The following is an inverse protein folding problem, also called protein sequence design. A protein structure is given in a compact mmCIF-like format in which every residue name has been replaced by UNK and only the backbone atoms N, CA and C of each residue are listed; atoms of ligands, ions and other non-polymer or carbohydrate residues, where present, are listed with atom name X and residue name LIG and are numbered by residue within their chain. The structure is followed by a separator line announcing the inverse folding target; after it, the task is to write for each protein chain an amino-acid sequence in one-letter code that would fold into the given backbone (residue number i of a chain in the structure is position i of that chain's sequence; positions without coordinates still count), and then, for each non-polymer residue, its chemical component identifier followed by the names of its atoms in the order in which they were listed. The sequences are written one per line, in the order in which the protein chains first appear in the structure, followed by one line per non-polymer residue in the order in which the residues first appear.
data_IF_935640862858
#
_entry.id   IF_935640862858
#
_cell.length_a   1.000
_cell.length_b   1.000
_cell.length_c   1.000
_cell.angle_alpha   90.00
_cell.angle_beta   90.00
_cell.angle_gamma   90.00
#
_symmetry.space_group_name_H-M   'P 1'
#
loop_
_entity.id
_entity.type
_entity.pdbx_description
1 polymer ?
#
# COMPACT_ATOMS: atom_id res chain seq x y z
N UNK A 1 -2.53 11.62 -44.09
CA UNK A 1 -2.01 12.00 -42.72
C UNK A 1 -2.92 12.95 -41.99
N UNK A 2 -3.67 12.33 -41.23
CA UNK A 2 -3.93 13.96 -40.41
C UNK A 2 -2.92 13.83 -39.18
N UNK A 3 -2.48 15.14 -39.17
CA UNK A 3 -1.72 16.08 -38.54
C UNK A 3 -2.40 15.78 -36.61
N UNK A 4 -1.86 15.30 -35.79
CA UNK A 4 -2.33 14.73 -34.09
C UNK A 4 -1.87 16.05 -34.07
N UNK A 5 -3.34 16.80 -33.41
CA UNK A 5 -2.77 17.94 -32.67
C UNK A 5 -2.32 17.45 -31.14
N UNK A 6 -0.85 18.34 -31.06
CA UNK A 6 -0.98 17.91 -29.42
C UNK A 6 -1.98 18.33 -28.22
N UNK A 7 -1.86 17.13 -27.42
CA UNK A 7 -2.98 17.76 -26.44
C UNK A 7 -2.57 18.78 -25.61
N UNK A 8 -4.00 19.72 -25.52
CA UNK A 8 -3.58 20.82 -24.83
C UNK A 8 -3.50 20.48 -23.12
N UNK A 9 -2.47 21.05 -22.58
CA UNK A 9 -2.03 20.10 -20.99
C UNK A 9 -2.93 20.83 -19.96
N UNK A 10 -3.30 19.47 -19.50
CA UNK A 10 -4.62 19.48 -18.33
C UNK A 10 -4.16 20.72 -17.60
N UNK A 11 -4.88 21.76 -17.21
CA UNK A 11 -4.93 23.14 -16.73
C UNK A 11 -5.79 22.59 -15.44
N UNK A 12 -5.19 23.49 -14.44
CA UNK A 12 -6.03 23.14 -12.37
C UNK A 12 -7.28 23.77 -13.10
N UNK A 13 -7.73 24.31 -14.06
CA UNK A 13 -9.01 25.31 -13.73
C UNK A 13 -10.07 23.57 -14.30
N UNK A 14 -9.31 22.89 -15.20
CA UNK A 14 -10.29 21.50 -15.46
C UNK A 14 -10.61 20.46 -14.64
N UNK A 15 -10.22 21.24 -13.03
CA UNK A 15 -10.35 20.55 -11.78
C UNK A 15 -12.32 20.52 -10.98
N UNK A 16 -12.45 19.27 -10.53
CA UNK A 16 -13.34 20.37 -9.86
C UNK A 16 -13.12 20.63 -8.51
N UNK A 17 -13.98 21.72 -7.97
CA UNK A 17 -13.20 22.09 -6.85
C UNK A 17 -13.85 21.55 -5.65
N UNK A 18 -15.17 20.63 -5.51
CA UNK A 18 -15.53 19.78 -4.39
C UNK A 18 -14.89 18.67 -4.31
N UNK A 19 -13.64 18.47 -5.52
CA UNK A 19 -12.74 17.01 -4.95
C UNK A 19 -11.54 17.59 -4.99
N UNK A 20 -11.31 18.67 -4.75
CA UNK A 20 -9.74 18.90 -4.49
C UNK A 20 -9.11 18.58 -3.00
N UNK A 21 -8.45 18.08 -2.80
CA UNK A 21 -7.68 18.07 -1.68
C UNK A 21 -6.63 18.12 -1.30
N UNK A 22 -5.78 19.13 0.01
CA UNK A 22 -4.21 19.68 -0.01
C UNK A 22 -4.39 20.83 0.19
N UNK A 23 -3.34 21.39 -0.07
CA UNK A 23 -3.22 23.07 0.16
C UNK A 23 -2.49 23.41 -0.93
N UNK A 24 -2.74 24.46 -1.61
CA UNK A 24 -1.80 25.13 -2.58
C UNK A 24 0.08 24.96 -1.82
N UNK A 25 0.37 25.09 -3.14
CA UNK A 25 1.95 25.17 -3.00
C UNK A 25 2.65 23.41 -2.23
N UNK A 26 1.64 22.76 -2.11
CA UNK A 26 1.72 21.48 -1.91
C UNK A 26 1.75 20.79 -2.20
N UNK A 27 1.69 19.13 -2.96
CA UNK A 27 0.81 18.26 -3.83
C UNK A 27 -0.55 18.04 -2.65
N UNK A 28 -1.60 18.14 -4.01
CA UNK A 28 -3.15 17.93 -4.17
C UNK A 28 -3.41 16.74 -4.55
N UNK A 29 -4.52 16.43 -4.24
CA UNK A 29 -5.17 15.80 -5.41
C UNK A 29 -6.41 16.18 -5.53
N UNK A 30 -6.95 16.16 -6.89
CA UNK A 30 -8.61 16.10 -7.72
C UNK A 30 -8.56 15.07 -8.57
N UNK A 31 -10.28 15.73 -9.11
CA UNK A 31 -10.80 15.17 -10.34
C UNK A 31 -11.22 15.80 -10.92
N UNK A 32 -10.65 15.60 -12.26
CA UNK A 32 -10.98 16.51 -13.64
C UNK A 32 -12.82 16.41 -14.02
N UNK A 33 -13.23 17.31 -14.50
CA UNK A 33 -14.53 17.22 -15.07
C UNK A 33 -14.71 16.20 -15.93
N UNK A 34 -13.95 15.43 -16.59
CA UNK A 34 -14.17 14.06 -17.32
C UNK A 34 -14.02 12.80 -16.29
N UNK A 35 -13.90 13.12 -14.68
CA UNK A 35 -14.06 12.13 -13.96
C UNK A 35 -12.89 11.27 -13.43
N UNK A 36 -11.81 11.78 -13.87
CA UNK A 36 -10.15 11.45 -13.79
C UNK A 36 -9.66 11.52 -12.42
N UNK A 37 -8.93 11.34 -11.68
CA UNK A 37 -8.54 11.70 -10.43
C UNK A 37 -6.68 11.92 -10.91
N UNK A 38 -6.27 12.62 -10.48
CA UNK A 38 -4.78 13.20 -10.41
C UNK A 38 -4.31 13.74 -9.45
N UNK A 39 -3.20 13.54 -9.14
CA UNK A 39 -2.04 14.51 -8.13
C UNK A 39 -1.89 15.75 -8.89
N UNK A 40 -1.60 16.86 -8.32
CA UNK A 40 -1.33 17.83 -8.24
C UNK A 40 0.00 18.34 -8.21
N UNK A 41 0.93 19.18 -8.53
CA UNK A 41 2.43 19.66 -7.38
C UNK A 41 2.20 20.44 -7.30
N UNK A 42 3.06 20.99 -6.33
CA UNK A 42 3.47 21.83 -5.82
C UNK A 42 2.31 23.42 -7.18
N UNK A 43 3.10 23.21 -8.37
CA UNK A 43 2.26 24.52 -8.92
C UNK A 43 1.17 24.40 -9.09
N UNK A 44 0.46 23.27 -8.98
CA UNK A 44 -0.76 23.12 -9.27
C UNK A 44 -0.69 22.52 -10.80
N UNK A 45 0.54 21.72 -10.98
CA UNK A 45 0.71 21.46 -12.03
C UNK A 45 -0.04 19.44 -12.10
N UNK A 46 -0.69 18.80 -13.38
CA UNK A 46 -1.02 17.44 -13.19
C UNK A 46 0.81 16.86 -12.91
N UNK A 47 0.00 15.92 -12.27
CA UNK A 47 1.39 14.48 -11.90
C UNK A 47 0.78 13.48 -11.25
N UNK A 48 1.75 12.25 -12.29
CA UNK A 48 1.21 11.28 -12.13
C UNK A 48 2.50 10.47 -11.50
N UNK A 49 2.15 10.09 -10.57
CA UNK A 49 3.86 8.97 -9.81
C UNK A 49 3.90 7.93 -10.47
N UNK A 50 5.89 7.97 -10.58
CA UNK A 50 6.47 6.70 -11.09
C UNK A 50 7.30 6.53 -9.99
N UNK A 51 7.00 5.74 -9.11
CA UNK A 51 7.74 5.39 -7.83
C UNK A 51 9.09 4.23 -7.78
N UNK A 52 9.86 3.87 -7.01
CA UNK A 52 10.36 2.64 -6.48
C UNK A 52 10.72 2.74 -5.28
N UNK A 53 9.96 1.82 -4.23
CA UNK A 53 10.24 1.67 -3.13
C UNK A 53 11.38 1.13 -2.64
N UNK A 54 11.99 1.06 -2.11
CA UNK A 54 13.25 0.23 -1.05
C UNK A 54 14.68 0.58 -2.11
N UNK A 55 15.19 1.61 -2.60
CA UNK A 55 15.82 2.17 -3.38
C UNK A 55 17.19 2.71 -2.30
N UNK A 56 17.80 2.05 -1.51
CA UNK A 56 18.60 1.62 -0.68
C UNK A 56 19.67 0.54 -0.46
N UNK A 57 20.61 0.81 -0.22
CA UNK A 57 21.76 0.04 -0.20
C UNK A 57 21.87 -1.24 0.24
N UNK A 58 20.66 -2.06 1.04
CA UNK A 58 20.07 -3.50 1.91
C UNK A 58 19.29 -3.60 0.26
N UNK A 59 18.39 -3.05 -0.55
CA UNK A 59 18.00 -3.66 -1.31
C UNK A 59 16.80 -4.48 -0.70
N UNK A 60 15.97 -3.51 0.20
CA UNK A 60 15.05 -4.31 1.00
C UNK A 60 14.30 -3.05 1.53
N UNK A 61 12.75 -3.45 2.21
CA UNK A 61 12.34 -2.66 2.75
C UNK A 61 12.25 -2.77 4.18
N UNK A 62 11.61 -1.22 5.09
CA UNK A 62 12.27 -1.30 6.46
C UNK A 62 13.57 -0.99 6.90
N UNK A 63 13.85 -1.01 7.91
CA UNK A 63 15.07 0.09 8.63
C UNK A 63 16.45 -1.38 8.13
N UNK A 64 17.55 -0.44 7.63
CA UNK A 64 18.81 -1.05 7.72
C UNK A 64 18.69 -2.42 8.85
N UNK A 65 19.44 -3.43 7.73
CA UNK A 65 19.35 -4.55 8.88
C UNK A 65 20.15 -4.94 9.12
N UNK A 66 20.55 -5.31 10.15
CA UNK A 66 21.77 -5.75 11.60
C UNK A 66 22.86 -6.52 10.91
N UNK A 67 22.27 -7.13 9.96
CA UNK A 67 23.42 -8.37 9.12
C UNK A 67 23.39 -8.29 7.65
N UNK A 68 24.45 -7.86 7.14
CA UNK A 68 24.89 -7.87 5.28
C UNK A 68 24.13 -8.84 4.37
N UNK A 69 23.08 -8.12 3.95
CA UNK A 69 22.77 -9.96 2.79
C UNK A 69 23.47 -9.92 1.55
N UNK A 70 23.64 -10.35 0.38
CA UNK A 70 24.24 -10.71 -1.08
C UNK A 70 24.19 -9.21 -1.55
N UNK A 71 23.14 -8.58 -1.70
CA UNK A 71 22.97 -7.39 -2.12
C UNK A 71 24.06 -6.42 -1.50
N UNK A 72 23.57 -5.99 -0.18
CA UNK A 72 24.44 -4.95 0.59
C UNK A 72 25.83 -5.18 0.07
N UNK A 73 26.43 -6.51 0.31
CA UNK A 73 27.54 -6.97 -0.12
C UNK A 73 28.61 -6.34 -1.25
N UNK A 74 27.08 -6.64 -2.36
CA UNK A 74 28.03 -6.27 -3.64
C UNK A 74 27.96 -4.65 -3.89
N UNK A 75 26.84 -3.85 -3.16
CA UNK A 75 26.87 -2.65 -3.39
C UNK A 75 28.67 -2.10 -2.40
N UNK A 76 28.81 -2.53 -1.85
CA UNK A 76 29.82 -2.14 -0.70
C UNK A 76 30.98 -2.37 -1.45
N UNK A 77 30.79 -3.77 -2.22
CA UNK A 77 32.43 -3.97 -2.91
C UNK A 77 32.46 -2.70 -4.07
N UNK A 78 30.82 -2.43 -4.97
CA UNK A 78 31.26 -1.46 -6.07
C UNK A 78 31.21 0.27 -5.68
N UNK A 79 31.07 0.51 -4.14
CA UNK A 79 30.43 2.20 -4.44
C UNK A 79 31.41 2.15 -3.10
N UNK A 80 32.13 1.29 -2.10
CA UNK A 80 32.82 1.57 -1.42
C UNK A 80 31.94 1.59 -0.26
N UNK A 81 31.72 0.95 1.16
CA UNK A 81 31.26 0.77 2.69
C UNK A 81 31.08 2.48 2.97
N UNK A 82 32.20 2.87 3.12
CA UNK A 82 32.40 4.40 3.76
C UNK A 82 31.64 5.51 3.54
N UNK A 83 31.37 5.12 1.65
CA UNK A 83 30.65 6.34 0.82
C UNK A 83 29.30 6.02 0.56
N UNK A 84 28.31 6.51 1.27
CA UNK A 84 27.37 6.80 1.23
C UNK A 84 26.61 7.70 -0.31
N UNK A 85 27.42 8.36 -0.47
CA UNK A 85 27.19 8.71 -2.05
C UNK A 85 27.55 8.73 -3.49
N UNK A 86 28.33 7.56 -3.19
CA UNK A 86 28.76 6.47 -4.33
C UNK A 86 27.27 6.02 -4.99
N UNK A 87 26.65 5.17 -3.72
CA UNK A 87 25.41 4.27 -4.56
C UNK A 87 24.49 5.20 -4.69
N UNK A 88 24.40 6.63 -3.73
CA UNK A 88 22.97 7.46 -4.22
C UNK A 88 23.53 7.96 -5.68
N UNK A 89 24.60 8.35 -6.22
CA UNK A 89 24.63 8.73 -7.39
C UNK A 89 24.82 8.42 -8.41
N UNK A 90 25.03 6.75 -8.08
CA UNK A 90 24.72 5.90 -9.33
C UNK A 90 22.93 5.34 -9.02
N UNK A 91 22.39 4.89 -8.54
CA UNK A 91 20.84 4.68 -7.95
C UNK A 91 20.31 5.76 -8.84
N UNK A 92 20.67 7.46 -8.43
CA UNK A 92 19.88 8.35 -8.85
C UNK A 92 20.34 8.51 -10.74
N UNK A 93 21.28 8.28 -11.41
CA UNK A 93 21.53 8.04 -12.91
C UNK A 93 20.29 7.07 -13.29
N UNK A 94 20.53 5.83 -12.90
CA UNK A 94 19.39 4.62 -12.77
C UNK A 94 18.23 5.42 -13.01
N UNK A 95 17.65 5.63 -12.10
CA UNK A 95 16.01 6.35 -11.59
C UNK A 95 15.94 7.41 -12.91
N UNK A 96 16.73 8.34 -13.38
CA UNK A 96 16.74 9.13 -14.25
C UNK A 96 16.34 8.74 -15.78
N UNK A 97 17.27 7.99 -16.05
CA UNK A 97 17.00 7.11 -16.94
C UNK A 97 15.78 6.65 -17.40
N UNK A 98 15.41 5.63 -16.41
CA UNK A 98 14.16 4.90 -16.46
C UNK A 98 13.27 5.64 -16.48
N UNK A 99 13.02 7.01 -16.02
CA UNK A 99 12.25 8.21 -16.26
C UNK A 99 11.41 7.97 -14.83
N UNK A 100 11.58 7.48 -13.51
CA UNK A 100 11.20 7.62 -12.09
C UNK A 100 11.39 9.05 -11.84
N UNK A 101 9.97 9.35 -11.36
CA UNK A 101 10.12 10.90 -10.46
C UNK A 101 9.72 10.92 -8.80
N UNK A 102 9.18 9.58 -8.52
CA UNK A 102 9.21 9.72 -6.70
C UNK A 102 10.22 8.28 -6.36
N UNK A 103 10.88 8.95 -5.25
CA UNK A 103 10.70 8.01 -4.46
C UNK A 103 9.99 7.82 -3.37
N UNK A 104 9.86 5.63 -3.80
CA UNK A 104 9.02 5.15 -2.36
C UNK A 104 9.90 5.48 -1.28
N UNK A 105 9.05 4.31 -0.11
CA UNK A 105 9.60 4.69 1.35
C UNK A 105 10.53 3.82 1.07
N UNK A 106 11.43 3.59 2.20
CA UNK A 106 12.77 3.00 2.26
C UNK A 106 14.05 3.63 1.77
N UNK A 107 13.37 4.40 0.88
CA UNK A 107 14.51 5.25 0.11
C UNK A 107 15.91 6.06 0.88
N UNK A 108 17.14 5.51 0.70
CA UNK A 108 18.72 5.71 1.09
C UNK A 108 18.19 7.51 1.47
N UNK A 109 18.21 8.02 2.49
CA UNK A 109 18.22 9.41 2.99
C UNK A 109 19.57 10.84 2.16
N UNK A 110 20.28 9.87 1.76
CA UNK A 110 21.14 10.48 0.51
C UNK A 110 20.63 10.51 -0.48
N UNK A 111 19.28 10.53 -0.95
CA UNK A 111 18.63 10.59 -2.35
C UNK A 111 17.83 11.92 -1.87
N UNK A 112 17.43 12.21 -0.96
CA UNK A 112 16.57 13.45 -0.41
C UNK A 112 17.29 14.73 -1.39
N UNK A 113 16.70 15.48 -1.64
CA UNK A 113 17.01 16.73 -2.49
C UNK A 113 17.39 16.67 -4.02
N UNK A 114 17.36 15.32 -4.79
CA UNK A 114 18.01 15.38 -5.81
C UNK A 114 17.27 15.52 -6.98
N UNK A 115 15.95 15.93 -6.49
CA UNK A 115 15.01 16.57 -7.58
C UNK A 115 13.82 15.44 -7.88
N UNK A 116 14.03 14.54 -7.47
CA UNK A 116 12.61 13.55 -7.34
C UNK A 116 11.95 13.89 -5.56
N UNK A 117 10.82 13.78 -6.22
CA UNK A 117 9.63 14.09 -5.14
C UNK A 117 10.03 12.81 -4.19
N UNK A 118 9.21 12.64 -3.12
CA UNK A 118 9.29 11.42 -2.14
C UNK A 118 7.89 10.65 -1.55
N UNK A 119 7.84 9.64 -1.15
CA UNK A 119 6.82 8.81 -0.35
C UNK A 119 7.63 8.79 0.76
N UNK A 120 6.52 8.40 1.61
CA UNK A 120 7.16 7.63 3.32
C UNK A 120 6.20 6.94 4.15
N UNK A 121 6.83 6.46 4.56
CA UNK A 121 6.20 5.27 5.87
C UNK A 121 6.04 6.30 6.72
N UNK A 122 4.80 6.11 7.80
CA UNK A 122 4.97 6.57 9.29
C UNK A 122 5.16 5.44 9.82
N UNK A 123 4.64 4.07 9.57
CA UNK A 123 4.59 2.71 10.21
C UNK A 123 3.66 2.86 11.95
N UNK A 124 2.57 3.38 11.50
CA UNK A 124 1.57 3.71 13.52
C UNK A 124 1.62 2.22 13.93
N UNK A 125 1.58 0.97 13.18
CA UNK A 125 1.78 -0.10 14.21
C UNK A 125 2.78 -0.36 14.90
N UNK A 126 3.84 0.79 14.59
CA UNK A 126 5.36 0.52 15.64
C UNK A 126 5.51 1.74 16.18
N UNK A 127 4.14 2.57 16.81
CA UNK A 127 3.97 3.33 17.67
C UNK A 127 4.31 3.51 18.96
N UNK A 128 4.79 2.07 19.52
CA UNK A 128 5.05 1.89 20.87
C UNK A 128 4.02 1.24 21.63
N UNK A 129 2.97 0.83 20.86
CA UNK A 129 1.85 0.51 21.98
C UNK A 129 1.60 -1.32 21.43
N UNK A 130 0.74 -1.82 22.49
CA UNK A 130 0.11 -3.25 22.07
C UNK A 130 -0.09 -3.37 20.37
N UNK A 131 0.39 -4.86 20.19
CA UNK A 131 0.45 -4.82 18.47
C UNK A 131 -0.27 -6.49 18.69
N UNK A 132 -1.23 -6.35 17.88
CA UNK A 132 -2.06 -7.89 17.89
C UNK A 132 -1.44 -8.86 16.70
N UNK A 133 -0.69 -9.57 17.19
CA UNK A 133 0.04 -10.53 15.62
C UNK A 133 -0.55 -11.75 15.84
N UNK A 134 -1.54 -12.08 15.09
CA UNK A 134 -1.51 -13.68 15.14
C UNK A 134 -2.79 -14.39 14.12
N UNK A 135 -3.27 -15.35 13.89
CA UNK A 135 -3.45 -15.47 12.30
C UNK A 135 -3.67 -14.98 11.65
N UNK A 136 -2.69 -14.11 10.74
CA UNK A 136 -2.72 -12.72 9.85
C UNK A 136 -3.25 -12.02 10.71
N UNK A 137 -3.61 -11.85 11.75
CA UNK A 137 -4.17 -10.32 12.19
C UNK A 137 -2.34 -9.39 12.12
N UNK A 138 -2.44 -8.21 12.22
CA UNK A 138 -1.61 -7.56 12.37
C UNK A 138 -1.74 -6.15 12.58
N UNK A 139 -2.09 -5.69 13.78
CA UNK A 139 -2.81 -4.41 13.73
C UNK A 139 -2.24 -3.87 15.07
N UNK A 140 -2.11 -2.82 15.02
CA UNK A 140 -2.32 -1.98 16.69
C UNK A 140 -3.47 -2.11 17.24
N UNK A 141 -3.22 -2.50 18.43
CA UNK A 141 -5.04 -2.24 19.63
C UNK A 141 -5.54 -1.05 19.57
N UNK A 142 -5.87 -0.70 19.25
CA UNK A 142 -6.89 0.61 18.91
C UNK A 142 -7.52 0.48 19.94
N UNK A 143 -7.52 0.08 20.81
CA UNK A 143 -8.83 -0.01 21.99
C UNK A 143 -7.96 0.34 23.01
N UNK A 144 -6.27 0.45 22.98
CA UNK A 144 -5.68 0.78 24.11
C UNK A 144 -5.75 1.97 24.45
N UNK A 145 -6.16 2.83 25.21
CA UNK A 145 -6.66 4.11 26.10
C UNK A 145 -5.34 5.03 25.81
N UNK A 146 -3.91 4.58 25.53
CA UNK A 146 -2.69 5.28 25.28
C UNK A 146 -2.72 5.44 23.65
N UNK A 147 -3.34 4.58 22.28
CA UNK A 147 -3.10 4.83 21.33
C UNK A 147 -3.49 6.22 20.71
N UNK A 148 -4.58 6.69 20.93
CA UNK A 148 -4.60 7.93 20.65
C UNK A 148 -3.11 9.43 20.58
N UNK A 149 -2.41 9.16 21.98
CA UNK A 149 -1.10 9.51 22.67
C UNK A 149 0.10 9.25 21.72
N UNK A 150 0.11 8.24 21.43
CA UNK A 150 0.87 7.21 20.74
C UNK A 150 1.23 7.37 19.57
N UNK A 151 0.09 7.46 18.84
CA UNK A 151 -0.49 8.49 17.13
C UNK A 151 0.44 9.71 17.36
N UNK A 152 -0.25 10.46 18.34
CA UNK A 152 0.67 12.19 18.45
C UNK A 152 2.09 12.54 18.00
N UNK A 153 2.66 11.28 19.50
CA UNK A 153 4.12 11.35 19.45
C UNK A 153 4.78 10.86 18.42
N UNK A 154 4.51 9.91 17.85
CA UNK A 154 4.76 9.20 16.83
C UNK A 154 5.01 9.95 15.71
N UNK A 155 3.54 10.30 15.38
CA UNK A 155 3.88 11.92 14.33
C UNK A 155 4.22 12.60 14.33
N UNK A 156 4.67 13.28 15.66
CA UNK A 156 5.77 14.66 15.47
C UNK A 156 7.57 13.87 15.44
N UNK A 157 7.90 12.63 15.91
CA UNK A 157 9.26 12.01 15.91
C UNK A 157 9.66 11.80 14.61
N UNK A 158 8.75 10.66 14.16
CA UNK A 158 9.19 10.38 12.44
C UNK A 158 9.51 11.06 11.72
N UNK A 159 8.63 12.53 11.20
CA UNK A 159 8.77 13.31 10.57
C UNK A 159 10.26 14.24 10.90
N UNK A 160 10.53 14.34 11.17
CA UNK A 160 11.86 14.67 11.37
C UNK A 160 13.14 14.52 10.32
N UNK A 161 12.95 13.34 9.93
CA UNK A 161 13.57 12.16 9.19
C UNK A 161 12.53 12.19 8.03
N UNK A 162 11.77 12.99 7.44
CA UNK A 162 11.27 12.99 6.19
C UNK A 162 12.11 13.72 4.78
N UNK A 163 12.11 14.16 3.83
CA UNK A 163 13.05 14.35 3.07
C UNK A 163 12.25 15.91 2.76
N UNK A 164 12.58 16.52 2.04
CA UNK A 164 12.02 17.60 1.39
C UNK A 164 10.66 17.11 0.02
N UNK A 165 10.00 17.93 -0.55
CA UNK A 165 9.63 18.02 -1.79
C UNK A 165 8.53 16.90 -1.06
N UNK A 166 7.83 15.98 0.01
CA UNK A 166 7.23 14.98 0.05
C UNK A 166 5.46 15.31 -0.82
N UNK A 167 5.02 14.16 -1.50
CA UNK A 167 3.94 13.64 -1.89
C UNK A 167 2.59 13.65 -1.07
N UNK A 168 3.59 12.54 -0.04
CA UNK A 168 2.30 12.33 1.22
C UNK A 168 2.82 11.21 1.91
N UNK A 169 2.56 10.52 2.83
CA UNK A 169 2.41 9.68 3.75
C UNK A 169 2.06 8.53 4.04
N UNK A 170 2.14 7.38 3.52
CA UNK A 170 1.81 5.79 4.11
C UNK A 170 1.27 6.32 5.73
N UNK A 171 0.90 5.79 6.49
CA UNK A 171 0.49 5.55 7.74
C UNK A 171 0.68 3.83 8.06
N UNK A 172 0.82 3.15 7.42
CA UNK A 172 1.35 1.70 7.23
C UNK A 172 1.70 1.20 6.33
N UNK A 173 2.36 -0.38 6.37
CA UNK A 173 2.30 -1.01 5.59
C UNK A 173 1.82 -2.64 5.19
N UNK A 174 1.23 -2.99 4.38
CA UNK A 174 0.43 -4.11 4.62
C UNK A 174 0.11 -4.65 6.24
N UNK A 175 -0.90 -4.04 6.90
CA UNK A 175 -1.86 -4.62 7.83
C UNK A 175 -2.81 -5.92 7.10
N UNK A 176 -2.83 -6.25 8.41
CA UNK A 176 -3.14 -7.84 8.88
C UNK A 176 -4.85 -7.36 9.10
N UNK A 177 -5.90 -6.99 8.24
CA UNK A 177 -6.70 -6.69 8.89
C UNK A 177 -7.73 -7.99 9.37
N UNK A 178 -7.56 -9.51 8.70
CA UNK A 178 -8.14 -10.21 9.33
C UNK A 178 -10.05 -10.31 8.67
N UNK A 179 -9.84 -10.11 7.80
CA UNK A 179 -11.44 -10.45 6.67
C UNK A 179 -11.81 -12.00 7.35
N UNK A 180 -13.06 -12.17 7.17
CA UNK A 180 -13.53 -13.36 6.84
C UNK A 180 -13.38 -14.25 6.20
N UNK A 181 -12.67 -15.41 6.05
CA UNK A 181 -12.18 -16.81 5.16
C UNK A 181 -12.72 -18.02 5.49
N UNK A 182 -13.07 -18.87 4.35
CA UNK A 182 -12.90 -20.54 4.72
C UNK A 182 -11.57 -21.04 5.88
N UNK A 183 -10.50 -20.65 5.37
CA UNK A 183 -8.93 -21.33 5.86
C UNK A 183 -8.20 -20.26 6.77
N UNK A 184 -8.69 -19.11 7.44
CA UNK A 184 -8.27 -18.16 7.97
C UNK A 184 -9.30 -17.79 8.85
N UNK A 185 -8.66 -17.37 10.61
CA UNK A 185 -9.39 -16.97 11.19
C UNK A 185 -9.54 -15.49 11.04
N UNK A 186 -10.81 -14.70 11.83
CA UNK A 186 -11.16 -13.34 11.29
C UNK A 186 -10.77 -12.63 12.40
N UNK A 187 -10.72 -11.06 12.18
CA UNK A 187 -10.44 -10.27 13.64
C UNK A 187 -10.76 -10.35 14.74
N UNK A 188 -12.12 -10.19 14.64
CA UNK A 188 -13.04 -10.82 16.12
C UNK A 188 -12.81 -11.89 16.77
N UNK A 189 -12.84 -12.95 16.26
CA UNK A 189 -12.48 -14.25 16.62
C UNK A 189 -11.41 -14.27 17.22
N UNK A 190 -10.06 -13.60 16.23
CA UNK A 190 -8.65 -13.96 17.13
C UNK A 190 -8.64 -12.57 18.21
N UNK A 191 -9.61 -11.00 17.93
CA UNK A 191 -9.70 -10.39 19.54
C UNK A 191 -10.80 -11.11 20.57
N UNK A 192 -11.47 -11.79 20.32
CA UNK A 192 -12.00 -12.48 21.53
C UNK A 192 -11.34 -13.69 22.19
N UNK A 193 -10.17 -14.15 21.42
CA UNK A 193 -9.40 -15.25 21.97
C UNK A 193 -7.83 -14.41 22.41
N UNK A 194 -8.12 -13.45 22.66
CA UNK A 194 -6.75 -12.71 23.08
C UNK A 194 -6.19 -12.71 24.53
N UNK A 195 -5.58 -12.56 24.86
CA UNK A 195 -5.11 -12.04 26.85
C UNK A 195 -5.98 -11.38 26.84
N UNK A 196 -6.01 -11.61 28.19
CA UNK A 196 -7.20 -10.33 28.86
C UNK A 196 -6.03 -9.18 29.08
N UNK A 197 -4.63 -9.09 28.71
CA UNK A 197 -3.72 -8.04 28.77
C UNK A 197 -4.03 -6.94 27.66
N UNK A 198 -4.57 -7.35 26.49
CA UNK A 198 -4.98 -6.43 25.55
C UNK A 198 -6.16 -5.82 25.41
N UNK A 199 -6.44 -4.34 25.45
CA UNK A 199 -7.80 -3.72 25.17
C UNK A 199 -8.75 -4.70 24.45
N UNK A 200 -8.27 -4.79 23.10
CA UNK A 200 -9.23 -5.48 22.21
C UNK A 200 -9.85 -6.78 22.28
N UNK A 201 -9.35 -7.27 23.89
CA UNK A 201 -9.71 -8.60 24.09
C UNK A 201 -11.38 -8.07 24.95
N UNK A 202 -11.21 -6.82 25.78
CA UNK A 202 -12.54 -6.50 26.35
C UNK A 202 -13.27 -5.74 25.60
N UNK A 203 -12.51 -5.00 24.36
CA UNK A 203 -13.14 -4.55 23.53
C UNK A 203 -14.62 -5.26 22.40
N UNK A 204 -13.76 -6.43 22.24
CA UNK A 204 -14.27 -7.23 21.36
C UNK A 204 -15.60 -8.26 22.12
N UNK A 205 -15.41 -8.34 23.45
CA UNK A 205 -16.32 -9.35 24.39
C UNK A 205 -17.44 -8.43 24.35
N UNK A 206 -16.96 -6.89 25.03
CA UNK A 206 -18.30 -5.79 25.38
C UNK A 206 -19.03 -5.68 23.95
N UNK A 207 -18.32 -6.13 22.84
CA UNK A 207 -19.28 -5.23 21.53
C UNK A 207 -20.27 -6.56 21.22
N UNK A 208 -19.40 -7.45 21.31
CA UNK A 208 -20.19 -8.59 20.98
C UNK A 208 -21.48 -9.13 21.76
N UNK A 209 -21.52 -8.86 23.53
CA UNK A 209 -22.29 -9.06 23.98
C UNK A 209 -23.74 -7.74 24.45
N UNK A 210 -22.97 -6.52 23.86
CA UNK A 210 -23.78 -5.39 24.55
C UNK A 210 -25.36 -5.53 23.80
N UNK A 211 -25.47 -6.12 22.55
CA UNK A 211 -26.80 -6.07 21.79
C UNK A 211 -27.63 -7.49 22.44
N UNK A 212 -26.75 -8.18 22.98
CA UNK A 212 -27.59 -9.16 23.78
C UNK A 212 -27.82 -9.24 25.75
N UNK A 213 -27.52 -7.95 26.16
CA UNK A 213 -27.26 -7.26 27.38
C UNK A 213 -27.05 -8.24 28.11
N UNK A 214 -25.26 -8.40 28.14
CA UNK A 214 -24.39 -8.82 28.61
C UNK A 214 -24.58 -10.93 28.67
N UNK A 215 -25.74 -11.23 27.60
CA UNK A 215 -25.99 -12.75 28.09
C UNK A 215 -25.63 -13.44 27.15
N UNK A 216 -24.91 -14.34 27.31
CA UNK A 216 -23.26 -15.40 26.58
C UNK A 216 -24.23 -16.46 25.99
N UNK A 217 -25.59 -16.99 26.53
CA UNK A 217 -26.40 -17.73 25.64
C UNK A 217 -27.33 -16.96 24.69
N UNK A 218 -27.79 -15.56 24.81
CA UNK A 218 -28.44 -15.36 23.98
C UNK A 218 -27.35 -15.06 22.71
N UNK A 219 -26.43 -14.67 22.99
CA UNK A 219 -25.23 -14.49 21.69
C UNK A 219 -24.97 -15.78 20.98
N UNK A 220 -24.78 -16.72 21.97
CA UNK A 220 -24.64 -18.43 21.35
C UNK A 220 -26.18 -18.54 20.21
N UNK A 221 -27.43 -18.61 20.37
CA UNK A 221 -27.86 -18.10 19.57
C UNK A 221 -28.31 -17.57 18.40
N UNK A 222 -27.58 -15.83 18.61
CA UNK A 222 -27.43 -15.42 17.53
C UNK A 222 -26.35 -15.73 16.70
N UNK A 223 -25.23 -16.24 16.73
CA UNK A 223 -24.45 -17.04 16.30
C UNK A 223 -24.78 -18.48 15.95
N UNK A 224 -25.79 -18.97 15.94
CA UNK A 224 -26.18 -20.49 15.72
C UNK A 224 -24.73 -21.47 16.36
N UNK A 225 -24.32 -20.78 17.25
CA UNK A 225 -23.84 -21.72 18.05
C UNK A 225 -23.79 -21.78 19.51
N UNK A 226 -23.03 -23.16 20.37
CA UNK A 226 -23.17 -23.57 21.39
C UNK A 226 -22.37 -22.64 22.43
N UNK A 227 -22.83 -22.34 23.14
CA UNK A 227 -21.75 -20.83 23.69
C UNK A 227 -21.90 -21.21 25.31
N UNK A 228 -21.57 -22.02 26.01
CA UNK A 228 -21.90 -22.16 27.54
C UNK A 228 -20.94 -21.18 28.09
N UNK A 229 -19.65 -20.94 27.97
CA UNK A 229 -18.50 -20.16 28.21
C UNK A 229 -17.53 -19.89 26.83
N UNK A 230 -16.67 -18.29 27.18
CA UNK A 230 -15.75 -17.67 26.03
C UNK A 230 -15.08 -18.89 26.18
N UNK A 231 -14.38 -19.99 26.18
CA UNK A 231 -13.53 -20.76 25.84
C UNK A 231 -13.63 -21.63 24.70
N UNK A 232 -15.28 -21.93 24.84
CA UNK A 232 -15.30 -22.85 23.29
C UNK A 232 -14.96 -21.50 21.82
N UNK A 233 -14.73 -20.30 22.24
CA UNK A 233 -14.43 -19.54 21.07
C UNK A 233 -12.50 -19.49 21.16
N UNK A 234 -12.14 -19.59 22.13
CA UNK A 234 -10.36 -19.91 22.50
C UNK A 234 -10.08 -21.21 22.02
N UNK A 235 -10.95 -22.41 22.32
CA UNK A 235 -10.69 -23.67 21.91
C UNK A 235 -10.61 -23.73 20.30
N UNK A 236 -11.50 -23.23 19.79
CA UNK A 236 -11.82 -23.47 18.24
C UNK A 236 -10.96 -22.24 17.81
N UNK A 237 -10.44 -21.02 17.96
CA UNK A 237 -8.88 -20.15 17.61
C UNK A 237 -8.25 -20.96 17.48
N UNK A 238 -7.46 -22.31 18.81
CA UNK A 238 -6.66 -22.90 18.84
C UNK A 238 -6.85 -24.39 18.01
N UNK A 239 -7.83 -24.49 17.58
CA UNK A 239 -7.94 -25.92 16.37
C UNK A 239 -7.85 -24.88 15.23
N UNK A 240 -8.14 -23.62 14.92
CA UNK A 240 -7.68 -22.63 13.68
C UNK A 240 -9.30 -22.88 12.76
N UNK A 241 -10.43 -22.67 13.85
CA UNK A 241 -11.60 -23.73 13.18
C UNK A 241 -12.42 -22.24 12.80
N UNK A 242 -12.58 -21.24 11.77
CA UNK A 242 -12.81 -20.28 11.44
C UNK A 242 -14.55 -20.11 11.50
N UNK A 243 -15.12 -18.90 12.36
CA UNK A 243 -16.30 -18.85 12.37
C UNK A 243 -17.40 -18.39 11.14
N UNK A 244 -18.18 -18.72 11.24
CA UNK A 244 -18.51 -18.39 9.79
C UNK A 244 -20.54 -18.21 9.76
N UNK A 245 -20.87 -18.41 11.07
CA UNK A 245 -22.49 -18.08 11.14
C UNK A 245 -22.59 -17.10 10.39
N UNK A 246 -23.93 -16.47 10.20
CA UNK A 246 -24.62 -15.00 9.65
C UNK A 246 -24.48 -14.13 10.85
N UNK A 247 -24.75 -14.59 12.38
CA UNK A 247 -24.59 -13.60 13.03
C UNK A 247 -23.22 -13.39 13.34
N UNK A 248 -22.40 -14.66 13.91
CA UNK A 248 -21.11 -13.98 13.45
C UNK A 248 -20.77 -13.12 12.54
N UNK A 249 -20.26 -13.35 11.38
CA UNK A 249 -20.20 -12.91 9.87
C UNK A 249 -21.01 -10.96 10.51
N UNK A 250 -21.90 -10.96 10.60
CA UNK A 250 -22.28 -9.14 11.06
C UNK A 250 -22.03 -8.64 12.12
N UNK A 251 -21.65 -9.29 13.07
CA UNK A 251 -20.99 -8.87 14.24
C UNK A 251 -19.66 -8.46 13.56
N UNK A 252 -18.71 -9.50 13.43
CA UNK A 252 -17.45 -9.00 12.23
C UNK A 252 -17.23 -8.05 11.63
N UNK A 253 -18.14 -7.72 10.55
CA UNK A 253 -18.39 -6.74 10.08
C UNK A 253 -18.30 -5.65 11.07
N UNK A 254 -19.12 -5.21 11.60
CA UNK A 254 -19.39 -4.32 12.14
C UNK A 254 -18.20 -3.99 13.46
N UNK A 255 -17.61 -4.96 14.04
CA UNK A 255 -16.78 -4.72 14.68
C UNK A 255 -15.27 -4.47 13.94
N UNK A 256 -14.85 -4.78 12.82
CA UNK A 256 -13.36 -4.66 11.89
C UNK A 256 -14.15 -2.96 11.49
N UNK A 257 -15.23 -2.37 11.20
CA UNK A 257 -15.73 -1.31 10.92
C UNK A 257 -15.43 -0.59 12.18
N UNK A 258 -15.07 -0.98 13.01
CA UNK A 258 -15.15 0.06 14.32
C UNK A 258 -13.31 0.09 14.99
N UNK A 259 -12.70 -1.07 14.51
CA UNK A 259 -11.32 -0.85 14.62
C UNK A 259 -10.80 0.14 13.39
N UNK A 260 -11.56 -0.48 12.03
CA UNK A 260 -10.94 0.49 11.21
C UNK A 260 -11.15 2.11 11.28
N UNK A 261 -12.05 2.44 11.99
CA UNK A 261 -12.79 3.83 12.33
C UNK A 261 -11.68 4.40 13.31
N UNK A 262 -11.32 3.47 14.44
CA UNK A 262 -10.42 3.85 15.48
C UNK A 262 -8.70 4.37 15.35
N UNK A 263 -8.48 3.33 14.06
CA UNK A 263 -7.23 3.42 13.15
C UNK A 263 -6.80 4.79 12.28
N UNK A 264 -7.95 4.67 11.30
CA UNK A 264 -7.88 6.45 10.82
C UNK A 264 -8.06 7.35 11.25
N UNK A 265 -9.00 7.34 12.05
CA UNK A 265 -9.02 8.43 12.84
C UNK A 265 -7.68 9.25 13.71
N UNK A 266 -7.46 8.19 14.69
CA UNK A 266 -6.19 8.64 15.50
C UNK A 266 -4.95 8.88 14.76
N UNK A 267 -4.83 8.19 13.63
CA UNK A 267 -3.36 8.27 12.59
C UNK A 267 -3.71 9.40 12.03
N UNK A 268 -4.66 9.37 11.27
CA UNK A 268 -4.83 11.03 10.24
C UNK A 268 -5.37 12.32 11.59
N UNK A 269 -5.82 12.05 12.91
CA UNK A 269 -5.69 13.19 13.39
C UNK A 269 -4.08 13.71 14.21
N UNK A 270 -3.37 12.92 14.03
CA UNK A 270 -2.24 13.01 14.67
C UNK A 270 -1.06 13.53 13.35
N UNK A 271 -1.34 12.91 12.37
CA UNK A 271 -0.65 13.41 10.85
C UNK A 271 -1.11 14.80 10.49
N UNK A 272 -2.49 15.28 10.72
CA UNK A 272 -3.17 16.44 10.15
C UNK A 272 -2.72 17.74 11.20
N UNK A 273 -2.05 17.14 12.70
CA UNK A 273 -1.75 18.20 13.67
C UNK A 273 -0.53 18.25 13.54
N UNK A 274 0.38 17.47 13.29
CA UNK A 274 1.81 17.74 13.26
C UNK A 274 2.05 18.30 11.32
N UNK A 275 1.43 17.77 10.34
CA UNK A 275 1.58 17.65 9.09
C UNK A 275 0.39 18.43 8.49
N UNK A 276 -0.12 19.36 8.59
CA UNK A 276 -1.44 19.48 8.04
C UNK A 276 -1.30 20.07 6.58
N UNK A 277 -0.40 19.77 5.91
CA UNK A 277 -0.30 20.36 4.36
C UNK A 277 0.24 18.47 3.45
N UNK A 278 0.68 17.72 4.05
CA UNK A 278 0.72 16.56 3.33
C UNK A 278 -0.59 15.66 3.10
N UNK A 279 -0.12 14.96 1.62
CA UNK A 279 -1.18 13.77 1.21
C UNK A 279 -1.34 12.39 2.43
N UNK A 280 -2.61 11.98 3.34
CA UNK A 280 -2.78 10.77 3.66
C UNK A 280 -2.57 9.46 2.57
N UNK A 281 -1.84 8.62 2.29
CA UNK A 281 -1.83 8.24 1.13
C UNK A 281 -2.47 6.65 1.91
N UNK A 282 -3.17 6.53 2.48
CA UNK A 282 -3.14 5.20 3.31
C UNK A 282 -2.58 4.49 3.78
N UNK A 283 -2.71 3.07 3.93
CA UNK A 283 -2.08 2.01 4.76
C UNK A 283 -1.45 0.74 3.71
N UNK A 284 -1.58 1.11 2.06
CA UNK A 284 -0.89 -0.16 1.28
C UNK A 284 -1.40 -1.35 1.74
N UNK A 285 -2.89 -1.55 1.50
CA UNK A 285 -3.61 -2.88 1.54
C UNK A 285 -2.61 -4.36 0.50
N UNK A 286 -1.94 -4.81 1.80
CA UNK A 286 -2.13 -6.12 0.61
C UNK A 286 -2.39 -7.18 0.01
N UNK A 287 -3.91 -7.05 0.63
CA UNK A 287 -5.06 -7.61 0.18
C UNK A 287 -6.04 -7.06 0.59
N UNK A 288 -7.41 -7.08 0.06
CA UNK A 288 -9.05 -6.23 0.38
C UNK A 288 -9.49 -6.79 1.23
N UNK A 289 -9.52 -5.55 2.33
CA UNK A 289 -9.53 -5.53 4.26
C UNK A 289 -10.63 -5.92 3.79
N UNK A 290 -11.92 -6.17 3.18
CA UNK A 290 -13.45 -6.21 3.96
C UNK A 290 -14.10 -4.75 3.01
N UNK A 291 -15.37 -4.66 2.46
CA UNK A 291 -16.02 -3.46 2.82
C UNK A 291 -16.50 -2.54 3.70
N UNK A 292 -16.32 -3.19 4.98
CA UNK A 292 -16.39 -2.18 5.84
C UNK A 292 -15.36 -1.79 6.18
N UNK A 293 -14.21 -2.18 6.08
CA UNK A 293 -12.69 -1.45 6.51
C UNK A 293 -12.34 -0.15 5.67
N UNK A 294 -13.15 -0.61 3.97
CA UNK A 294 -12.94 0.30 3.22
C UNK A 294 -13.46 1.43 2.74
N UNK A 295 -14.66 1.27 3.67
CA UNK A 295 -15.66 2.49 3.94
C UNK A 295 -15.20 3.55 5.12
N UNK A 296 -14.55 3.23 6.10
CA UNK A 296 -13.26 4.08 7.03
C UNK A 296 -11.77 4.49 6.26
N UNK A 297 -11.62 4.26 5.18
CA UNK A 297 -10.47 4.57 4.60
C UNK A 297 -10.65 5.51 3.50
N UNK A 298 -11.35 6.66 3.97
CA UNK A 298 -11.88 7.25 2.85
C UNK A 298 -11.82 9.00 3.26
N UNK A 299 -12.03 9.99 2.38
CA UNK A 299 -11.41 11.36 2.92
C UNK A 299 -12.60 11.99 4.24
N UNK A 300 -12.02 12.81 5.24
CA UNK A 300 -11.20 13.31 5.21
C UNK A 300 -9.83 12.92 5.86
N UNK A 301 -10.31 11.64 6.38
CA UNK A 301 -9.38 10.79 6.98
C UNK A 301 -7.66 10.03 6.47
N UNK A 302 -7.99 9.73 5.04
CA UNK A 302 -7.52 9.25 3.87
C UNK A 302 -7.45 10.18 3.06
N UNK A 303 -6.63 10.40 1.76
CA UNK A 303 -6.82 11.39 0.64
C UNK A 303 -6.54 10.78 -0.17
N UNK A 304 -5.69 9.26 -0.20
CA UNK A 304 -5.12 8.80 -1.45
C UNK A 304 -5.54 7.05 -0.44
N UNK A 305 -5.64 6.25 -1.58
CA UNK A 305 -6.27 4.93 -1.24
C UNK A 305 -5.04 3.98 -2.06
N UNK A 306 -4.05 3.12 -0.81
CA UNK A 306 -3.19 2.83 -1.44
C UNK A 306 -2.90 1.26 -1.43
N UNK A 307 -2.92 0.22 -2.49
CA UNK A 307 -3.08 -1.19 -2.25
C UNK A 307 -1.81 -1.70 -3.15
N UNK A 308 -1.61 -3.35 -2.53
CA UNK A 308 -0.54 -3.70 -3.39
C UNK A 308 -0.75 -4.45 -4.39
N UNK A 309 -0.38 -5.01 -5.42
CA UNK A 309 -0.42 -5.59 -6.66
C UNK A 309 0.51 -6.57 -7.33
N UNK A 310 0.74 -7.71 -7.05
CA UNK A 310 2.20 -8.37 -7.90
C UNK A 310 0.79 -9.08 -9.25
N UNK A 311 1.21 -8.85 -10.30
CA UNK A 311 0.77 -9.52 -11.18
C UNK A 311 0.04 -8.61 -12.21
N UNK A 312 -0.64 -9.73 -13.37
CA UNK A 312 -1.33 -8.76 -14.48
C UNK A 312 -2.77 -8.23 -14.17
N UNK A 313 -3.00 -8.44 -12.96
CA UNK A 313 -4.31 -8.15 -12.87
C UNK A 313 -4.68 -6.57 -12.22
N UNK A 314 -3.61 -5.88 -12.02
CA UNK A 314 -3.71 -4.70 -11.94
C UNK A 314 -4.74 -3.93 -12.17
N UNK A 315 -5.97 -3.75 -13.18
CA UNK A 315 -6.77 -2.98 -13.36
C UNK A 315 -8.02 -3.29 -12.69
N UNK A 316 -8.34 -5.03 -13.00
CA UNK A 316 -9.06 -5.84 -12.28
C UNK A 316 -9.31 -5.06 -10.36
N UNK A 317 -7.81 -5.56 -10.11
CA UNK A 317 -8.20 -5.08 -8.66
C UNK A 317 -8.31 -3.34 -8.13
N UNK A 318 -7.77 -2.59 -9.07
CA UNK A 318 -8.05 -1.24 -9.25
C UNK A 318 -9.85 -1.12 -9.02
N UNK A 319 -10.16 -1.87 -10.00
CA UNK A 319 -11.97 -1.88 -9.77
C UNK A 319 -12.41 -2.37 -8.70
N UNK A 320 -11.72 -3.04 -7.99
CA UNK A 320 -12.64 -3.29 -6.50
C UNK A 320 -12.24 -2.20 -5.54
N UNK A 321 -11.18 -1.91 -5.71
CA UNK A 321 -11.16 -0.10 -4.65
C UNK A 321 -11.70 0.84 -5.09
N UNK A 322 -11.86 1.01 -6.41
CA UNK A 322 -12.65 2.50 -7.02
C UNK A 322 -13.99 2.67 -6.64
N UNK A 323 -15.05 1.31 -7.07
CA UNK A 323 -15.84 1.17 -6.85
C UNK A 323 -16.49 1.26 -5.27
N UNK A 324 -15.24 0.89 -4.56
CA UNK A 324 -15.90 0.62 -2.92
C UNK A 324 -15.65 2.12 -2.47
N UNK A 325 -14.26 2.66 -2.74
CA UNK A 325 -14.39 3.83 -2.20
C UNK A 325 -14.62 5.36 -3.30
N UNK A 326 -14.72 5.60 -3.82
CA UNK A 326 -14.88 6.85 -4.81
C UNK A 326 -13.42 7.35 -4.86
N UNK A 327 -12.42 6.90 -4.54
CA UNK A 327 -11.17 7.65 -3.87
C UNK A 327 -9.86 7.93 -5.31
N UNK A 328 -9.03 8.96 -5.18
CA UNK A 328 -7.78 8.47 -5.97
C UNK A 328 -7.25 7.27 -5.67
N UNK A 329 -6.56 6.22 -6.27
CA UNK A 329 -6.27 5.53 -5.99
C UNK A 329 -4.27 5.32 -6.62
N UNK A 330 -3.46 4.63 -5.53
CA UNK A 330 -2.39 5.08 -5.87
C UNK A 330 -2.02 3.20 -5.69
N UNK A 331 -1.88 2.74 -7.13
CA UNK A 331 -0.91 1.45 -6.90
C UNK A 331 0.48 1.35 -6.01
N UNK A 332 0.78 0.64 -5.13
CA UNK A 332 1.88 0.11 -4.45
C UNK A 332 2.27 -1.50 -4.60
N UNK A 333 3.14 -1.16 -3.93
CA UNK A 333 4.10 -2.91 -4.45
C UNK A 333 4.00 -3.49 -6.00
N UNK A 334 4.21 -2.78 -6.86
CA UNK A 334 3.81 -3.32 -8.23
C UNK A 334 4.82 -4.07 -8.77
N UNK A 335 4.76 -5.61 -9.06
CA UNK A 335 5.73 -6.20 -9.83
C UNK A 335 5.25 -7.22 -10.58
N UNK A 336 6.03 -7.94 -11.50
CA UNK A 336 5.64 -8.69 -13.14
C UNK A 336 6.03 -10.03 -12.78
N UNK A 337 7.03 -10.38 -12.11
CA UNK A 337 7.11 -11.80 -11.40
C UNK A 337 7.18 -12.28 -10.29
N UNK A 338 6.26 -12.44 -9.85
CA UNK A 338 5.30 -13.40 -8.74
C UNK A 338 5.26 -14.75 -8.56
N UNK A 339 4.80 -15.36 -7.83
CA UNK A 339 4.71 -16.64 -7.71
C UNK A 339 3.26 -17.48 -8.84
N UNK A 340 2.51 -16.70 -8.52
CA UNK A 340 1.36 -17.11 -9.48
C UNK A 340 1.76 -16.65 -10.96
N UNK A 341 2.55 -15.58 -11.47
CA UNK A 341 3.41 -15.68 -12.65
C UNK A 341 4.41 -16.99 -12.72
N UNK A 342 5.20 -17.32 -11.90
CA UNK A 342 6.31 -18.28 -12.02
C UNK A 342 5.45 -19.64 -11.70
N UNK A 343 3.73 -20.18 -11.11
CA UNK A 343 3.60 -21.01 -10.77
C UNK A 343 2.79 -21.43 -12.45
N UNK A 344 2.38 -20.28 -13.04
CA UNK A 344 1.70 -20.55 -14.34
C UNK A 344 2.00 -21.19 -15.45
N UNK A 345 1.68 -22.59 -15.95
CA UNK A 345 1.51 -23.93 -16.45
C UNK A 345 2.08 -23.08 -18.12
N UNK A 346 3.21 -24.03 -18.39
CA UNK A 346 3.84 -23.46 -19.67
C UNK A 346 4.18 -24.99 -20.02
N UNK A 347 3.90 -24.71 -21.63
CA UNK A 347 4.38 -26.32 -22.30
C UNK A 347 5.36 -25.62 -23.56
N UNK A 348 6.48 -26.06 -23.27
CA UNK A 348 7.30 -26.36 -24.27
C UNK A 348 7.30 -26.36 -25.34
N UNK A 349 7.69 -25.10 -26.28
CA UNK A 349 8.18 -24.93 -27.65
C UNK A 349 6.30 -25.02 -28.71
N UNK A 350 5.26 -24.17 -27.72
CA UNK A 350 4.00 -24.37 -28.18
C UNK A 350 3.50 -22.30 -27.61
N UNK A 351 4.14 -21.45 -28.19
CA UNK A 351 3.98 -20.35 -28.30
C UNK A 351 5.24 -19.40 -27.42
N UNK A 352 4.76 -18.44 -27.01
CA UNK A 352 5.61 -17.48 -26.36
C UNK A 352 6.35 -17.78 -24.89
N UNK A 353 7.14 -17.79 -25.04
CA UNK A 353 8.21 -18.26 -23.52
C UNK A 353 7.76 -17.69 -22.40
N UNK A 354 7.82 -18.33 -21.39
CA UNK A 354 7.56 -17.92 -20.09
C UNK A 354 7.76 -16.57 -20.10
N UNK A 355 9.12 -15.87 -19.93
CA UNK A 355 9.69 -14.24 -19.98
C UNK A 355 8.70 -13.45 -21.00
N UNK A 356 8.49 -13.98 -22.37
CA UNK A 356 7.41 -13.15 -23.04
C UNK A 356 6.42 -12.65 -22.71
N UNK A 357 5.68 -13.91 -22.34
CA UNK A 357 4.25 -13.72 -21.56
C UNK A 357 3.98 -12.26 -20.34
N UNK A 358 5.61 -13.06 -19.76
CA UNK A 358 5.65 -11.92 -18.23
C UNK A 358 5.70 -10.89 -18.97
N UNK A 359 6.61 -10.46 -19.75
CA UNK A 359 6.61 -9.30 -20.29
C UNK A 359 5.87 -8.38 -21.05
N UNK A 360 4.50 -8.87 -21.91
CA UNK A 360 3.35 -8.93 -22.59
C UNK A 360 2.68 -8.54 -21.71
N UNK A 361 2.28 -9.65 -20.76
CA UNK A 361 1.38 -9.43 -19.80
C UNK A 361 1.57 -7.98 -18.70
N UNK A 362 2.35 -8.12 -18.37
CA UNK A 362 2.95 -6.98 -17.47
C UNK A 362 2.61 -5.67 -18.14
N UNK A 363 3.19 -5.63 -19.43
CA UNK A 363 3.29 -4.48 -20.22
C UNK A 363 1.86 -4.07 -20.54
N UNK A 364 1.31 -5.12 -20.88
CA UNK A 364 -0.61 -4.25 -20.89
C UNK A 364 -1.02 -3.44 -19.55
N UNK A 365 -0.65 -4.74 -18.24
CA UNK A 365 -1.49 -4.71 -17.38
C UNK A 365 -1.11 -3.23 -16.63
N UNK A 366 0.44 -2.96 -16.89
CA UNK A 366 0.70 -1.43 -16.23
C UNK A 366 -0.01 -0.34 -17.24
N UNK A 367 0.34 -0.48 -18.45
CA UNK A 367 -0.17 0.14 -19.38
C UNK A 367 -1.40 0.77 -19.00
N UNK A 368 -2.69 -0.26 -18.83
CA UNK A 368 -3.79 -0.47 -18.40
C UNK A 368 -3.57 0.40 -16.80
N UNK A 369 -3.60 0.07 -16.05
CA UNK A 369 -3.16 1.13 -14.42
C UNK A 369 -2.63 2.25 -14.43
N UNK A 370 -1.82 2.94 -15.87
CA UNK A 370 -1.29 3.87 -16.17
C UNK A 370 -2.55 5.16 -16.57
N UNK A 371 -3.67 4.40 -17.39
CA UNK A 371 -4.67 4.77 -17.93
C UNK A 371 -6.35 5.05 -17.61
N UNK A 372 -6.21 4.09 -15.98
CA UNK A 372 -7.05 3.74 -15.31
C UNK A 372 -7.69 5.24 -14.60
N UNK A 373 -8.92 6.08 -14.41
CA UNK A 373 -9.56 7.04 -14.23
C UNK A 373 -9.19 7.15 -12.48
N UNK A 374 -9.59 6.44 -11.88
CA UNK A 374 -8.92 6.41 -10.35
C UNK A 374 -7.44 6.55 -10.12
N UNK A 375 -6.65 5.56 -10.89
CA UNK A 375 -5.11 5.28 -10.80
C UNK A 375 -4.61 6.58 -10.77
N UNK A 376 -3.73 7.49 -9.57
CA UNK A 376 -2.97 8.51 -9.94
C UNK A 376 -1.40 8.54 -9.72
N UNK A 377 -1.01 6.95 -9.50
CA UNK A 377 0.46 6.65 -10.04
C UNK A 377 0.71 4.91 -9.88
N UNK A 378 1.80 4.63 -9.49
CA UNK A 378 2.27 3.70 -8.92
C UNK A 378 3.79 3.69 -8.57
N UNK A 379 3.88 2.52 -7.66
CA UNK A 379 5.11 2.48 -7.29
C UNK A 379 6.00 0.98 -7.21
N UNK A 380 6.50 0.72 -8.17
CA UNK A 380 7.31 -1.04 -8.17
C UNK A 380 7.68 -1.28 -6.84
N UNK A 381 7.79 -2.57 -6.60
CA UNK A 381 8.04 -3.18 -4.94
C UNK A 381 9.30 -3.43 -4.64
N UNK A 382 10.42 -3.32 -5.54
CA UNK A 382 11.74 -3.44 -4.94
C UNK A 382 12.63 -2.78 -6.20
N UNK A 383 13.89 -2.17 -5.26
CA UNK A 383 14.83 -2.13 -5.93
C UNK A 383 16.04 -3.23 -6.16
N UNK A 384 16.27 -3.91 -5.47
CA UNK A 384 16.81 -5.04 -5.88
C UNK A 384 16.04 -6.47 -5.72
N UNK A 385 16.40 -7.70 -6.39
CA UNK A 385 15.95 -8.95 -6.26
C UNK A 385 16.10 -9.72 -4.72
N UNK A 386 15.31 -10.34 -4.25
CA UNK A 386 15.46 -11.07 -3.28
C UNK A 386 16.29 -12.31 -3.36
N UNK A 387 17.40 -12.58 -2.17
CA UNK A 387 18.41 -13.69 -2.32
C UNK A 387 18.28 -14.78 -2.62
N UNK A 388 16.47 -15.44 -3.12
CA UNK A 388 16.55 -16.64 -3.82
C UNK A 388 15.76 -16.56 -4.85
N UNK A 389 15.80 -15.24 -5.63
CA UNK A 389 15.59 -15.15 -6.58
C UNK A 389 16.34 -15.19 -7.90
N UNK A 390 15.76 -15.63 -9.07
CA UNK A 390 17.12 -15.96 -10.39
C UNK A 390 16.51 -15.34 -11.11
N UNK A 391 17.39 -14.65 -11.99
CA UNK A 391 17.29 -13.56 -13.23
C UNK A 391 16.53 -14.73 -14.22
N UNK A 392 15.72 -14.40 -15.41
CA UNK A 392 15.62 -13.17 -15.30
C UNK A 392 13.66 -12.85 -14.85
N UNK A 393 13.75 -13.61 -13.49
CA UNK A 393 12.41 -13.46 -12.95
C UNK A 393 12.89 -13.49 -11.39
N UNK A 394 13.81 -12.25 -11.08
CA UNK A 394 13.56 -11.40 -10.31
C UNK A 394 12.55 -10.61 -9.81
N UNK A 395 12.53 -9.97 -9.11
CA UNK A 395 11.06 -8.78 -8.68
C UNK A 395 11.73 -7.77 -8.60
N UNK A 396 13.50 -7.42 -8.50
CA UNK A 396 13.74 -6.02 -8.70
C UNK A 396 14.17 -5.54 -10.10
N UNK A 397 14.32 -4.03 -9.89
CA UNK A 397 15.15 -3.50 -11.16
C UNK A 397 16.58 -3.68 -11.23
N UNK A 398 17.13 -3.97 -9.86
CA UNK A 398 19.03 -4.72 -9.81
C UNK A 398 18.76 -6.00 -9.60
N UNK A 399 19.41 -6.32 -10.00
CA UNK A 399 19.95 -8.45 -9.37
C UNK A 399 20.84 -7.93 -8.12
N UNK A 400 20.39 -8.90 -7.56
CA UNK A 400 21.85 -9.53 -6.15
C UNK A 400 23.13 -8.87 -5.92
N UNK A 401 23.75 -8.93 -7.45
CA UNK A 401 25.35 -7.91 -7.95
C UNK A 401 25.00 -6.62 -8.55
N UNK A 402 23.82 -5.79 -8.43
CA UNK A 402 23.37 -4.91 -8.28
C UNK A 402 23.46 -4.50 -10.45
N UNK A 403 23.64 -5.48 -10.99
CA UNK A 403 23.45 -5.30 -12.41
C UNK A 403 22.19 -4.98 -12.69
N UNK A 404 21.50 -4.19 -13.98
CA UNK A 404 20.13 -3.63 -14.18
C UNK A 404 19.22 -5.11 -14.33
N UNK A 405 18.65 -5.07 -14.13
CA UNK A 405 16.97 -6.11 -14.37
C UNK A 405 16.72 -5.72 -15.85
N UNK A 406 17.05 -6.16 -16.72
CA UNK A 406 16.83 -5.14 -18.00
C UNK A 406 15.78 -5.56 -18.96
N UNK A 407 14.73 -6.78 -18.46
CA UNK A 407 13.88 -7.35 -18.58
C UNK A 407 12.41 -6.22 -17.73
N UNK A 408 12.67 -5.41 -16.99
CA UNK A 408 11.81 -4.80 -15.88
C UNK A 408 12.02 -3.24 -16.50
N UNK A 409 13.34 -3.06 -16.29
CA UNK A 409 13.93 -1.71 -16.47
C UNK A 409 13.57 -1.30 -17.95
N UNK A 410 13.98 -1.53 -19.12
CA UNK A 410 13.58 -0.98 -20.17
C UNK A 410 12.01 -1.27 -20.25
N UNK A 411 11.18 -2.15 -19.94
CA UNK A 411 9.71 -1.87 -20.06
C UNK A 411 9.53 -0.77 -19.17
N UNK A 412 10.17 -0.36 -17.53
CA UNK A 412 9.41 0.86 -17.33
C UNK A 412 9.83 2.15 -17.67
N UNK A 413 11.09 1.92 -18.07
CA UNK A 413 11.51 3.26 -18.60
C UNK A 413 10.33 3.85 -20.03
N UNK A 414 9.81 2.61 -20.88
CA UNK A 414 8.89 3.23 -21.83
C UNK A 414 7.68 3.38 -21.46
N UNK A 415 7.73 3.33 -20.71
CA UNK A 415 6.09 3.26 -19.93
C UNK A 415 5.98 4.66 -19.63
N UNK A 416 6.94 4.74 -18.52
CA UNK A 416 7.47 6.07 -17.63
C UNK A 416 7.39 7.04 -18.66
N UNK A 417 8.14 7.16 -19.77
CA UNK A 417 8.24 8.02 -20.51
C UNK A 417 6.54 8.48 -21.40
N UNK A 418 5.66 7.89 -21.11
CA UNK A 418 4.47 8.07 -21.95
C UNK A 418 3.01 7.74 -20.44
N UNK A 419 3.56 7.33 -19.47
CA UNK A 419 2.77 7.30 -18.21
C UNK A 419 1.52 8.41 -18.66
N UNK A 420 1.96 9.75 -18.70
CA UNK A 420 0.78 10.84 -18.38
C UNK A 420 0.19 10.96 -19.51
N UNK A 421 0.82 10.76 -20.80
CA UNK A 421 0.38 10.72 -22.64
C UNK A 421 -1.13 9.55 -22.29
N UNK A 422 -0.67 8.67 -21.72
CA UNK A 422 -1.36 7.42 -21.90
C UNK A 422 -2.89 7.93 -20.98
N UNK A 423 -2.78 8.17 -20.02
CA UNK A 423 -3.59 8.76 -19.07
C UNK A 423 -4.86 10.00 -19.68
N UNK A 424 -4.20 10.75 -20.19
CA UNK A 424 -4.45 11.60 -21.12
C UNK A 424 -5.53 11.60 -22.08
N UNK A 425 -4.90 10.19 -23.29
CA UNK A 425 -5.84 9.63 -24.19
C UNK A 425 -6.83 8.71 -23.94
N UNK A 426 -7.16 7.99 -22.18
CA UNK A 426 -7.80 7.37 -21.83
C UNK A 426 -8.99 8.35 -21.95
N UNK A 427 -8.72 9.65 -21.30
CA UNK A 427 -10.20 10.51 -20.94
C UNK A 427 -10.41 11.04 -22.46
N UNK A 428 -10.51 10.84 -23.58
CA UNK A 428 -10.97 10.77 -24.39
C UNK A 428 -11.51 10.19 -25.59
N UNK A 429 -11.61 8.73 -25.10
CA UNK A 429 -12.04 7.54 -25.65
C UNK A 429 -13.27 6.76 -24.81
N UNK A 430 -13.60 7.52 -23.49
CA UNK A 430 -14.55 7.01 -22.45
C UNK A 430 -15.64 8.66 -22.63
#
# INVERSE_FOLDING_TARGET
MAKIRAAEPLAFRSFKPETLRGSPGFFRVGQTSSGQWWLLDPHDRPFFVRSVAAVNRYGRAGPPATHRGVYAVAVDQLYGYEDPAGFARAALQRLRRWQVNTLGPWADPALAGSGLYATVLADFRHAGGPVIHAHGVNLPDVFDTGWTGLCDLHAAQTAAAWPPGLIGVFTDDALGWGPPRPDRLSLLQVCLSLEPNFAAYHAAWEFVLAPHGGNLAALGRSWSLDLPNREIIRQRTLEERPLATAGYLRDHERFAREVAHRYFAATAAALRRHHPHLLILGCRFAEPPGATVLAECVYPRVDVVSWHCHGPDFALHAEVYARAAGMPLLLTAAGLSNERFRAAPFKPHSGPTRLERMLRDGRKALTDACAHPSVIGYEWARWADEPDETPPFGTGLVHTDDREAVEHTELLAQINARAERLRLRAARNA
#
